data_IF_285847917046
#
_entry.id   IF_285847917046
#
_cell.length_a   1.000
_cell.length_b   1.000
_cell.length_c   1.000
_cell.angle_alpha   90.00
_cell.angle_beta   90.00
_cell.angle_gamma   90.00
#
_symmetry.space_group_name_H-M   'P 1'
#
loop_
_entity.id
_entity.type
_entity.pdbx_description
1 polymer ?
#
# COMPACT_ATOMS: atom_id res chain seq x y z
N UNK A 1 6.79 -19.19 14.96
CA UNK A 1 5.87 -18.83 13.72
C UNK A 1 6.78 -17.77 13.67
N UNK A 2 7.66 -17.62 12.63
CA UNK A 2 8.67 -16.17 11.86
C UNK A 2 7.70 -15.55 11.29
N UNK A 3 6.70 -14.45 11.47
CA UNK A 3 5.81 -13.74 10.86
C UNK A 3 7.50 -12.81 10.42
N UNK A 4 7.90 -12.60 9.47
CA UNK A 4 8.28 -11.78 8.25
C UNK A 4 7.60 -10.77 8.49
N UNK A 5 7.82 -10.09 9.54
CA UNK A 5 6.99 -8.46 9.63
C UNK A 5 6.91 -7.98 8.52
N UNK A 6 5.51 -8.22 7.59
CA UNK A 6 5.04 -7.14 6.72
C UNK A 6 4.61 -6.12 7.19
N UNK A 7 6.05 -5.10 7.17
CA UNK A 7 5.39 -3.67 7.36
C UNK A 7 5.24 -2.71 6.67
N UNK A 8 5.07 -1.52 6.84
CA UNK A 8 4.65 -0.48 5.91
C UNK A 8 6.20 -0.23 5.20
N UNK A 9 6.85 -0.40 5.41
CA UNK A 9 8.23 0.14 4.99
C UNK A 9 8.86 -1.05 3.71
N UNK A 10 8.42 -2.78 4.32
CA UNK A 10 8.33 -3.71 4.00
C UNK A 10 7.51 -3.33 2.10
N UNK A 11 6.63 -3.53 2.69
CA UNK A 11 5.80 -3.28 1.43
C UNK A 11 6.46 -2.13 0.66
N UNK A 12 6.78 -0.94 0.58
CA UNK A 12 7.02 0.24 -0.04
C UNK A 12 8.35 -0.29 -1.06
N UNK A 13 9.14 -0.82 0.08
CA UNK A 13 10.84 -1.53 -0.69
C UNK A 13 9.69 -2.55 -1.92
N UNK A 14 9.04 -3.68 -1.34
CA UNK A 14 8.54 -4.32 -2.28
C UNK A 14 8.05 -3.73 -3.87
N UNK A 15 7.59 -2.60 -3.53
CA UNK A 15 6.97 -1.83 -4.40
C UNK A 15 8.04 -0.84 -5.12
N UNK A 16 9.11 -1.20 -4.80
CA UNK A 16 10.22 -0.32 -5.63
C UNK A 16 10.56 1.10 -4.85
N UNK A 17 9.60 1.66 -3.64
CA UNK A 17 10.11 2.86 -3.06
C UNK A 17 10.98 2.90 -1.96
N UNK A 18 10.94 4.30 -1.48
CA UNK A 18 11.52 4.63 0.09
C UNK A 18 10.47 3.67 0.73
N UNK A 19 11.53 2.50 1.90
CA UNK A 19 11.00 2.46 2.86
C UNK A 19 11.02 2.76 4.39
N UNK A 20 10.91 4.33 4.19
CA UNK A 20 11.31 5.17 5.82
C UNK A 20 10.57 5.65 5.95
N UNK A 21 9.85 5.64 7.09
CA UNK A 21 8.95 5.73 7.61
C UNK A 21 8.89 7.57 7.46
N UNK A 22 9.41 8.24 7.37
CA UNK A 22 9.71 9.72 6.67
C UNK A 22 8.92 9.91 5.56
N UNK A 23 9.29 8.55 4.65
CA UNK A 23 8.90 9.05 3.26
C UNK A 23 7.25 8.29 2.99
N UNK A 24 7.21 7.28 4.04
CA UNK A 24 5.38 6.97 4.09
C UNK A 24 4.49 7.88 4.51
N UNK A 25 5.19 8.55 5.58
CA UNK A 25 4.17 9.26 6.43
C UNK A 25 4.17 10.99 5.20
N UNK A 26 4.77 11.20 4.73
CA UNK A 26 4.64 12.35 3.67
C UNK A 26 4.53 12.03 2.47
N UNK A 27 4.07 10.62 1.91
CA UNK A 27 3.20 9.76 0.69
C UNK A 27 1.33 10.14 1.06
N UNK A 28 1.54 9.49 2.19
CA UNK A 28 0.01 9.55 3.01
C UNK A 28 -0.83 11.01 2.62
N UNK A 29 0.27 11.52 3.28
CA UNK A 29 -0.26 13.06 3.86
C UNK A 29 -0.21 13.95 1.67
N UNK A 30 0.02 13.31 1.10
CA UNK A 30 0.23 14.02 -0.35
C UNK A 30 -0.82 13.57 -1.10
N UNK A 31 -0.96 12.20 -0.81
CA UNK A 31 -1.68 11.34 -2.15
C UNK A 31 -2.72 10.58 -1.04
N UNK A 32 -3.94 11.30 -0.39
CA UNK A 32 -5.40 11.05 0.13
C UNK A 32 -6.14 11.05 -0.83
N UNK A 33 -7.16 9.65 -1.12
CA UNK A 33 -8.22 9.20 -1.89
C UNK A 33 -9.38 9.98 -0.70
N UNK A 34 -9.95 10.49 -1.88
CA UNK A 34 -10.97 11.69 -1.20
C UNK A 34 -12.29 10.98 -1.33
N UNK A 35 -12.04 9.75 -1.79
CA UNK A 35 -13.40 9.14 -2.44
C UNK A 35 -13.38 7.52 -2.09
N UNK A 36 -14.02 7.22 -1.14
CA UNK A 36 -13.76 5.64 -0.31
C UNK A 36 -14.40 4.42 -1.57
N UNK A 37 -15.00 5.21 -2.70
CA UNK A 37 -14.88 4.37 -3.83
C UNK A 37 -14.02 3.77 -4.79
N UNK A 38 -12.48 4.68 -4.42
CA UNK A 38 -11.56 4.75 -5.14
C UNK A 38 -10.68 3.64 -4.77
N UNK A 39 -10.80 2.62 -5.39
CA UNK A 39 -9.54 1.14 -4.60
C UNK A 39 -8.25 1.56 -4.56
N UNK A 40 -7.60 1.17 -3.84
CA UNK A 40 -6.02 1.45 -3.57
C UNK A 40 -4.95 0.79 -4.76
N UNK A 41 -5.83 -0.10 -5.53
CA UNK A 41 -5.21 -0.56 -6.70
C UNK A 41 -5.52 0.39 -7.89
N UNK A 42 -6.70 1.30 -7.64
CA UNK A 42 -7.08 1.80 -9.29
C UNK A 42 -6.20 3.35 -8.94
N UNK A 43 -5.77 3.44 -8.18
CA UNK A 43 -5.03 4.90 -7.26
C UNK A 43 -3.86 5.48 -8.49
N UNK A 44 -3.79 6.80 -9.40
CA UNK A 44 -3.04 7.01 -9.97
C UNK A 44 -1.78 7.46 -9.60
N UNK A 45 -1.26 7.06 -8.33
CA UNK A 45 0.25 7.36 -7.65
C UNK A 45 0.55 5.64 -8.15
N UNK A 46 0.32 5.12 -8.51
CA UNK A 46 0.51 3.57 -8.54
C UNK A 46 1.24 3.91 -10.26
N UNK A 47 2.38 3.04 -10.22
CA UNK A 47 2.43 2.37 -11.62
C UNK A 47 1.47 1.01 -12.31
N UNK A 48 1.59 0.67 -13.39
CA UNK A 48 1.09 -0.41 -13.93
C UNK A 48 1.29 -1.90 -13.19
N UNK A 49 2.64 -1.84 -12.28
CA UNK A 49 3.30 -3.04 -11.68
C UNK A 49 2.86 -2.67 -10.39
N UNK A 50 2.64 -1.72 -9.76
CA UNK A 50 2.68 -1.38 -8.67
C UNK A 50 0.91 -2.04 -8.32
N UNK A 51 0.19 -1.48 -8.96
CA UNK A 51 -1.06 -1.50 -9.11
C UNK A 51 -1.76 -2.93 -9.12
N UNK A 52 -1.38 -3.57 -9.84
CA UNK A 52 -1.38 -5.03 -10.21
C UNK A 52 -1.17 -5.95 -9.07
N UNK A 53 0.58 -5.74 -8.66
CA UNK A 53 0.61 -6.17 -6.47
C UNK A 53 -0.68 -6.09 -5.92
N UNK A 54 -0.69 -4.59 -5.82
CA UNK A 54 -1.92 -4.39 -4.56
C UNK A 54 -2.95 -5.13 -4.86
N UNK A 55 -3.44 -5.52 -6.23
CA UNK A 55 -4.56 -5.74 -6.47
C UNK A 55 -4.60 -7.31 -6.60
N UNK A 56 -3.49 -7.70 -6.71
CA UNK A 56 -3.44 -10.03 -6.57
C UNK A 56 -3.45 -9.76 -4.74
N UNK A 57 -2.51 -8.72 -3.87
CA UNK A 57 -2.56 -8.87 -2.62
C UNK A 57 -3.98 -8.93 -1.77
N UNK A 58 -4.96 -7.70 -2.64
CA UNK A 58 -5.96 -8.03 -1.64
C UNK A 58 -7.39 -8.94 -2.17
N UNK A 59 -6.91 -9.40 -3.66
CA UNK A 59 -7.67 -10.21 -4.65
C UNK A 59 -7.72 -11.76 -4.13
N UNK A 60 -6.44 -11.96 -3.48
CA UNK A 60 -5.33 -13.21 -3.15
C UNK A 60 -5.65 -13.65 -1.82
N UNK A 61 -6.10 -12.77 -0.77
CA UNK A 61 -5.66 -12.63 0.52
C UNK A 61 -4.26 -13.19 0.82
N UNK A 62 -3.31 -12.77 0.17
CA UNK A 62 -1.56 -12.64 0.00
C UNK A 62 -1.62 -12.17 1.63
N UNK A 63 -0.34 -12.53 1.97
CA UNK A 63 0.87 -12.27 3.33
C UNK A 63 0.49 -10.70 3.42
N UNK A 64 0.64 -10.08 2.01
CA UNK A 64 0.41 -8.53 2.30
C UNK A 64 -0.85 -7.59 2.37
N UNK A 65 -1.69 -8.77 2.52
CA UNK A 65 -3.03 -8.03 2.30
C UNK A 65 -3.37 -7.03 3.78
N UNK A 66 -3.18 -7.66 4.69
CA UNK A 66 -3.21 -6.96 5.83
C UNK A 66 -2.35 -5.46 6.20
N UNK A 67 -1.39 -5.08 5.44
CA UNK A 67 -0.71 -4.32 5.24
C UNK A 67 -1.30 -3.23 3.76
N UNK A 68 -1.34 -3.95 3.19
CA UNK A 68 -1.97 -3.20 2.08
C UNK A 68 -3.58 -2.73 2.76
N UNK A 69 -4.22 -3.29 3.49
CA UNK A 69 -5.63 -2.58 3.88
C UNK A 69 -4.87 -1.76 4.99
N UNK A 70 -4.22 -2.05 5.89
CA UNK A 70 -4.14 -0.59 6.75
C UNK A 70 -3.09 0.64 5.75
N UNK A 71 -2.63 0.48 4.59
CA UNK A 71 -1.96 1.89 3.93
C UNK A 71 -3.36 2.41 3.03
N UNK A 72 -4.16 1.60 2.69
CA UNK A 72 -5.73 1.67 2.10
C UNK A 72 -6.46 2.56 3.01
N UNK A 73 -6.62 2.04 4.63
CA UNK A 73 -7.04 2.98 5.51
C UNK A 73 -6.57 4.21 5.53
N UNK A 74 -5.38 4.11 5.96
CA UNK A 74 -4.55 5.64 6.06
C UNK A 74 -4.41 6.36 4.77
N UNK A 75 -4.69 6.20 3.61
CA UNK A 75 -4.88 6.94 2.29
C UNK A 75 -6.29 7.51 2.56
N UNK A 76 -7.10 7.12 2.89
CA UNK A 76 -8.71 7.50 2.95
C UNK A 76 -9.14 7.99 4.37
N UNK A 77 -8.24 8.94 4.97
CA UNK A 77 -8.75 9.21 6.05
C UNK A 77 -8.55 10.70 5.95
#
# INVERSE_FOLDING_TARGET
MDRSAHTMNALFEQLGMPGDDAYIDQFIRTHTLFSQEVKLSEATFWTESQANFIRECLETDSDWCEVVDDLNTRLHS
#
